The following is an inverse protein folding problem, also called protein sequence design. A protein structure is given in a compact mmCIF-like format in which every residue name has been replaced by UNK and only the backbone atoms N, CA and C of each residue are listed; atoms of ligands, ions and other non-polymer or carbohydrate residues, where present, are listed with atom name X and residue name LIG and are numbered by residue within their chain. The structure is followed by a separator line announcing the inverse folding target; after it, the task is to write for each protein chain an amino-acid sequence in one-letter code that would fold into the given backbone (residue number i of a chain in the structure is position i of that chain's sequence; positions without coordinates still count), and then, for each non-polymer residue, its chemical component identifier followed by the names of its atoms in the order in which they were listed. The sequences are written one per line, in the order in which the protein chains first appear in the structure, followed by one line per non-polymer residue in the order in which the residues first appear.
data_IF_398695561533
#
_entry.id   IF_398695561533
#
_cell.length_a   1.000
_cell.length_b   1.000
_cell.length_c   1.000
_cell.angle_alpha   90.00
_cell.angle_beta   90.00
_cell.angle_gamma   90.00
#
_symmetry.space_group_name_H-M   'P 1'
#
loop_
_entity.id
_entity.type
_entity.pdbx_description
1 polymer ?
#
# COMPACT_ATOMS: atom_id res chain seq x y z
N UNK A 1 28.57 14.47 -1.27
CA UNK A 1 28.62 13.74 -0.57
C UNK A 1 27.34 13.17 0.39
N UNK A 2 27.18 11.93 0.81
CA UNK A 2 26.29 11.22 0.59
C UNK A 2 26.53 10.74 2.24
N UNK A 3 25.39 11.40 3.59
CA UNK A 3 25.92 11.42 4.52
C UNK A 3 24.91 9.52 4.89
N UNK A 4 25.75 8.67 5.26
CA UNK A 4 25.82 7.55 5.43
C UNK A 4 24.55 7.83 6.90
N UNK A 5 22.95 7.29 6.83
CA UNK A 5 22.69 6.82 7.94
C UNK A 5 22.99 6.23 8.50
N UNK A 6 23.30 6.75 10.01
CA UNK A 6 24.09 6.06 11.48
C UNK A 6 22.37 5.52 12.10
N UNK A 7 21.72 6.49 12.18
CA UNK A 7 20.41 6.55 13.14
C UNK A 7 18.85 6.61 12.42
N UNK A 8 18.18 5.82 12.50
CA UNK A 8 16.88 5.74 11.58
C UNK A 8 15.74 5.41 12.95
N UNK A 9 14.80 6.07 12.40
CA UNK A 9 13.63 6.39 13.39
C UNK A 9 12.41 5.28 12.14
N UNK A 10 11.49 4.77 13.07
CA UNK A 10 10.21 4.33 12.31
C UNK A 10 8.85 5.09 12.78
N UNK A 11 8.54 5.93 11.98
CA UNK A 11 6.85 7.01 11.98
C UNK A 11 5.79 5.63 11.71
N UNK A 12 5.75 4.80 12.57
CA UNK A 12 5.02 3.39 12.59
C UNK A 12 4.93 2.84 13.57
N UNK A 13 4.15 1.67 13.81
CA UNK A 13 4.03 0.53 15.01
C UNK A 13 3.84 -0.64 13.92
N UNK A 14 4.22 -1.52 15.67
CA UNK A 14 3.51 -3.07 15.46
C UNK A 14 4.66 -3.87 13.86
N UNK A 15 4.05 -4.60 13.10
CA UNK A 15 4.84 -5.39 12.59
C UNK A 15 5.74 -4.67 11.67
N UNK A 16 5.35 -3.97 11.23
CA UNK A 16 5.75 -2.93 10.10
C UNK A 16 6.97 -2.17 10.78
N UNK A 17 6.80 -1.95 12.01
CA UNK A 17 8.18 -1.64 12.67
C UNK A 17 8.93 -2.15 12.96
N UNK A 18 8.80 -3.88 13.34
CA UNK A 18 9.40 -4.52 13.93
C UNK A 18 10.36 -5.14 12.46
N UNK A 19 9.73 -5.14 11.48
CA UNK A 19 10.60 -5.20 9.79
C UNK A 19 11.51 -4.38 9.64
N UNK A 20 11.02 -3.28 9.81
CA UNK A 20 12.14 -2.02 9.58
C UNK A 20 13.43 -1.85 10.00
N UNK A 21 13.23 -2.28 12.01
CA UNK A 21 13.76 -2.32 12.85
C UNK A 21 14.71 -3.37 12.60
N UNK A 22 14.73 -4.74 11.87
CA UNK A 22 15.63 -5.57 12.09
C UNK A 22 16.16 -5.42 10.60
N UNK A 23 16.11 -4.98 9.57
CA UNK A 23 16.48 -4.59 8.32
C UNK A 23 17.61 -3.38 8.72
N UNK A 24 16.96 -2.45 9.64
CA UNK A 24 18.17 -0.99 10.03
C UNK A 24 19.39 -1.89 11.32
N UNK A 25 18.81 -2.81 12.21
CA UNK A 25 19.86 -3.66 12.88
C UNK A 25 20.95 -4.51 12.00
N UNK A 26 20.61 -5.18 11.20
CA UNK A 26 21.27 -5.77 10.03
C UNK A 26 22.26 -4.78 9.02
N UNK A 27 21.90 -3.66 8.75
CA UNK A 27 22.66 -2.48 8.82
C UNK A 27 23.68 -1.84 9.09
N UNK A 28 23.71 -2.35 10.78
CA UNK A 28 24.53 -1.22 11.61
C UNK A 28 23.61 -0.51 11.76
N UNK A 29 22.42 0.07 12.02
CA UNK A 29 22.26 1.87 11.98
C UNK A 29 21.50 1.08 13.52
N UNK A 30 21.46 1.95 14.32
CA UNK A 30 20.78 2.80 15.68
C UNK A 30 19.28 2.88 15.02
N UNK A 31 18.42 2.50 16.16
CA UNK A 31 17.00 2.28 15.95
C UNK A 31 16.12 2.93 16.61
N UNK A 32 15.07 3.75 16.74
CA UNK A 32 14.15 5.16 17.43
C UNK A 32 12.80 4.30 16.71
N UNK A 33 11.95 4.17 18.17
CA UNK A 33 10.57 3.67 17.64
C UNK A 33 10.01 5.14 18.37
N UNK A 34 9.02 5.01 17.67
CA UNK A 34 7.34 5.62 18.13
C UNK A 34 6.64 4.81 18.87
N UNK A 35 5.78 5.78 19.76
CA UNK A 35 4.63 4.26 20.73
C UNK A 35 3.43 5.69 21.34
N UNK A 36 2.29 5.31 21.03
CA UNK A 36 1.60 6.37 21.72
C UNK A 36 0.87 5.71 22.89
N UNK A 37 0.76 5.89 24.01
CA UNK A 37 0.40 5.70 25.27
C UNK A 37 -0.58 4.12 25.46
N UNK A 38 -1.49 3.51 24.92
CA UNK A 38 -1.96 2.79 24.07
C UNK A 38 -0.87 1.31 24.00
N UNK A 39 -0.06 1.80 22.65
CA UNK A 39 1.06 1.35 22.50
C UNK A 39 1.95 0.82 23.25
N UNK A 40 2.11 1.42 24.59
CA UNK A 40 3.27 1.22 25.66
C UNK A 40 4.19 -0.06 25.94
N UNK A 41 2.82 -1.14 25.58
CA UNK A 41 3.13 -2.56 25.96
C UNK A 41 3.66 -3.27 24.87
N UNK A 42 3.35 -2.39 23.46
CA UNK A 42 3.53 -3.10 22.17
C UNK A 42 4.77 -3.45 21.39
N UNK A 43 5.07 -4.60 20.83
CA UNK A 43 6.48 -5.60 20.79
C UNK A 43 7.12 -4.16 20.14
N UNK A 44 6.97 -3.65 19.09
CA UNK A 44 7.96 -2.79 18.63
C UNK A 44 8.50 -1.54 19.23
N UNK A 45 8.10 -1.24 20.66
CA UNK A 45 8.41 -0.50 21.30
C UNK A 45 10.01 -1.16 22.41
N UNK A 46 10.06 -2.25 21.73
CA UNK A 46 10.94 -3.29 22.51
C UNK A 46 11.83 -3.97 22.04
N UNK A 47 11.93 -3.33 20.71
CA UNK A 47 12.34 -3.77 19.48
C UNK A 47 13.98 -2.80 18.88
N UNK A 48 13.60 -1.56 19.11
CA UNK A 48 14.40 -0.48 19.06
C UNK A 48 15.01 -0.05 20.00
N UNK A 49 16.31 0.21 20.25
CA UNK A 49 17.20 0.88 20.90
C UNK A 49 17.19 2.10 21.83
N UNK A 50 16.17 3.00 21.38
CA UNK A 50 15.63 4.04 22.08
C UNK A 50 13.58 4.00 21.39
N UNK A 51 13.11 4.74 22.19
CA UNK A 51 11.65 4.61 22.12
C UNK A 51 11.03 5.65 22.73
N UNK A 52 10.10 6.58 21.72
CA UNK A 52 9.45 7.80 22.53
C UNK A 52 8.21 8.13 22.43
N UNK A 53 7.54 8.23 23.47
CA UNK A 53 6.04 8.66 23.24
C UNK A 53 5.47 9.46 22.87
N UNK A 54 4.15 9.59 21.70
CA UNK A 54 3.74 10.39 21.03
C UNK A 54 1.93 10.84 21.70
N UNK A 55 1.68 11.81 21.02
CA UNK A 55 -0.04 11.67 21.22
C UNK A 55 -0.20 11.84 22.38
N UNK A 56 -1.52 11.57 22.98
CA UNK A 56 -2.39 11.68 24.47
C UNK A 56 -2.81 11.02 24.34
N UNK A 57 -3.08 10.32 25.55
CA UNK A 57 -3.86 8.78 26.37
C UNK A 57 -5.05 9.11 26.19
N UNK A 58 -5.68 8.01 25.06
CA UNK A 58 -7.27 8.00 24.61
C UNK A 58 -7.02 7.83 23.21
N UNK A 59 -5.72 8.98 22.42
CA UNK A 59 -5.63 9.06 21.15
C UNK A 59 -4.35 7.94 20.56
N UNK A 60 -5.14 6.68 20.40
CA UNK A 60 -4.15 5.52 20.10
C UNK A 60 -3.65 6.28 18.22
N UNK A 61 -4.13 6.18 17.67
CA UNK A 61 -3.33 6.78 16.16
C UNK A 61 -3.36 8.29 15.96
N UNK A 62 -3.99 9.15 16.87
CA UNK A 62 -3.68 10.51 16.04
C UNK A 62 -2.33 11.21 16.29
N UNK A 63 -1.34 10.17 16.88
CA UNK A 63 0.18 10.66 17.68
C UNK A 63 0.83 10.28 16.77
N UNK A 64 0.13 8.99 15.75
CA UNK A 64 0.74 8.95 14.81
C UNK A 64 1.00 9.50 13.54
N UNK A 65 -0.17 10.84 13.37
CA UNK A 65 -0.58 11.36 12.47
C UNK A 65 -0.40 12.91 12.57
N UNK A 66 0.88 13.42 13.73
CA UNK A 66 0.60 14.02 14.19
C UNK A 66 2.57 14.03 13.40
N UNK A 67 2.59 15.28 12.82
CA UNK A 67 3.34 15.61 11.83
C UNK A 67 4.58 16.50 12.40
N UNK A 68 4.28 17.67 13.01
CA UNK A 68 5.13 18.71 13.97
C UNK A 68 5.52 17.72 15.25
N UNK A 69 4.88 17.14 15.81
CA UNK A 69 5.81 16.22 17.03
C UNK A 69 6.50 15.45 16.58
N UNK A 70 6.10 14.37 15.55
CA UNK A 70 6.95 13.59 15.07
C UNK A 70 8.67 14.17 14.14
N UNK A 71 8.19 15.04 14.03
CA UNK A 71 9.88 16.03 13.36
C UNK A 71 10.24 17.03 14.13
N UNK A 72 10.27 16.89 15.22
CA UNK A 72 10.32 17.61 16.43
C UNK A 72 11.35 16.47 17.44
N UNK A 73 10.74 15.04 17.57
CA UNK A 73 11.28 14.20 18.21
C UNK A 73 12.05 13.66 17.28
N UNK A 74 12.51 13.50 16.29
CA UNK A 74 13.37 12.92 15.27
C UNK A 74 14.60 14.34 15.71
N UNK A 75 14.04 15.91 15.29
CA UNK A 75 15.71 16.94 15.21
C UNK A 75 16.06 16.16 16.48
N UNK A 76 15.50 15.86 17.86
CA UNK A 76 15.66 16.25 19.24
C UNK A 76 16.93 15.08 19.33
N UNK A 77 16.06 13.79 18.88
CA UNK A 77 17.31 12.08 18.61
C UNK A 77 18.07 12.27 17.81
N UNK A 78 18.32 12.94 17.23
CA UNK A 78 19.30 13.43 15.98
C UNK A 78 19.55 12.00 14.95
N UNK A 79 18.40 12.04 14.93
CA UNK A 79 18.23 10.56 13.63
C UNK A 79 18.50 11.06 12.14
N UNK A 80 18.88 10.35 11.51
CA UNK A 80 19.80 10.70 9.94
C UNK A 80 18.30 10.77 8.95
N UNK A 81 17.49 9.58 9.91
CA UNK A 81 16.73 9.02 8.68
C UNK A 81 15.15 8.79 9.23
N UNK A 82 13.87 9.00 8.46
CA UNK A 82 12.93 8.47 9.10
C UNK A 82 12.02 7.32 8.17
N UNK A 83 11.88 6.64 8.39
CA UNK A 83 10.56 5.40 7.78
C UNK A 83 9.67 5.50 7.60
N UNK A 84 8.82 5.73 6.92
CA UNK A 84 6.97 5.44 7.04
C UNK A 84 6.83 4.37 7.79
N UNK A 85 7.14 3.39 7.05
CA UNK A 85 6.01 2.10 6.75
C UNK A 85 5.48 1.80 6.00
N UNK A 86 4.05 1.42 6.38
CA UNK A 86 2.79 1.69 5.24
C UNK A 86 1.64 2.15 6.16
N UNK A 87 0.84 2.79 5.30
CA UNK A 87 -0.40 3.36 5.97
C UNK A 87 0.17 4.78 6.93
N UNK A 88 -0.79 5.34 7.75
CA UNK A 88 -0.71 6.27 8.36
C UNK A 88 -0.28 7.80 7.41
N UNK A 89 1.24 8.02 7.50
CA UNK A 89 1.73 9.14 6.95
C UNK A 89 2.79 8.91 5.67
N UNK A 90 2.64 7.29 4.98
CA UNK A 90 3.35 7.22 4.71
C UNK A 90 3.60 7.23 2.86
N UNK A 91 2.34 7.89 2.57
CA UNK A 91 2.17 8.16 1.34
C UNK A 91 1.33 10.22 1.73
N UNK A 92 2.17 10.76 2.85
CA UNK A 92 1.70 11.76 2.71
C UNK A 92 2.68 12.82 2.64
N UNK A 93 2.24 13.32 1.36
CA UNK A 93 3.52 14.50 0.96
C UNK A 93 4.09 15.43 1.84
N UNK A 94 3.33 16.10 2.64
CA UNK A 94 3.24 16.86 3.52
C UNK A 94 4.23 16.77 4.68
N UNK A 95 4.21 15.08 5.30
CA UNK A 95 5.61 14.78 6.11
C UNK A 95 6.81 14.45 5.46
N UNK A 96 6.79 13.81 4.12
CA UNK A 96 7.43 13.94 3.57
C UNK A 96 8.40 14.85 3.19
N UNK A 97 7.50 16.01 3.21
CA UNK A 97 8.22 17.47 2.72
C UNK A 97 8.79 17.97 4.26
N UNK A 98 8.16 17.56 5.19
CA UNK A 98 8.34 18.33 6.46
C UNK A 98 9.91 17.51 6.94
N UNK A 99 9.86 16.34 6.82
CA UNK A 99 11.03 15.76 7.01
C UNK A 99 12.35 16.18 6.52
N UNK A 100 12.08 15.87 5.22
CA UNK A 100 13.27 16.82 4.36
C UNK A 100 13.38 18.29 4.81
N UNK A 101 12.77 19.00 4.84
CA UNK A 101 13.06 20.29 5.15
C UNK A 101 13.54 20.57 6.58
N UNK A 102 13.76 19.66 7.50
CA UNK A 102 14.41 19.41 8.27
C UNK A 102 15.89 18.85 8.20
N UNK A 103 16.51 18.56 7.23
CA UNK A 103 17.58 18.29 6.70
C UNK A 103 17.63 16.56 6.91
N UNK A 104 16.16 15.68 7.13
CA UNK A 104 16.31 14.21 7.71
C UNK A 104 16.14 13.16 6.13
N UNK A 105 16.54 12.71 5.95
CA UNK A 105 16.37 11.80 5.19
C UNK A 105 14.58 10.91 5.07
N UNK A 106 13.61 11.17 4.34
CA UNK A 106 12.72 10.50 4.27
C UNK A 106 12.93 9.57 3.66
N UNK A 107 12.88 8.23 3.83
CA UNK A 107 12.55 6.59 3.51
C UNK A 107 11.71 6.16 2.54
N UNK A 108 11.23 6.90 1.43
CA UNK A 108 10.26 6.55 0.55
C UNK A 108 10.45 7.66 -1.11
N UNK A 109 9.62 7.85 -1.90
CA UNK A 109 9.81 8.45 -2.96
C UNK A 109 9.60 10.20 -2.43
N UNK A 110 10.18 10.81 -3.66
CA UNK A 110 9.59 12.65 -2.87
C UNK A 110 8.58 12.78 -3.15
N UNK A 111 8.52 13.71 -2.58
CA UNK A 111 7.11 14.56 -1.90
C UNK A 111 6.77 14.91 -3.12
N UNK A 112 6.68 15.06 -4.29
CA UNK A 112 6.25 15.50 -5.67
C UNK A 112 5.71 14.34 -6.25
N UNK A 113 6.10 13.05 -6.36
CA UNK A 113 5.90 11.32 -6.74
C UNK A 113 4.14 11.61 -5.52
N UNK A 114 4.61 11.32 -4.34
CA UNK A 114 3.33 11.46 -2.79
C UNK A 114 2.18 11.94 -3.62
N UNK A 115 2.44 13.41 -3.71
CA UNK A 115 1.49 14.26 -3.95
C UNK A 115 0.54 13.93 -5.35
N UNK A 116 1.66 13.79 -6.35
CA UNK A 116 1.01 13.25 -8.11
C UNK A 116 -0.12 12.22 -7.65
N UNK A 117 0.70 11.21 -7.14
CA UNK A 117 0.22 9.57 -7.40
C UNK A 117 -0.78 9.30 -6.22
N UNK A 118 -0.88 10.33 -5.17
CA UNK A 118 -1.90 10.46 -3.95
C UNK A 118 -3.54 10.80 -4.79
N UNK A 119 -3.27 11.45 -5.51
CA UNK A 119 -4.64 12.47 -6.53
C UNK A 119 -4.84 11.21 -7.92
N UNK A 120 -5.94 10.87 -7.53
CA UNK A 120 -6.52 9.30 -8.33
C UNK A 120 -6.43 10.20 -9.77
N UNK A 121 -6.99 11.15 -10.26
CA UNK A 121 -6.99 11.73 -11.50
C UNK A 121 -5.69 11.96 -12.69
N UNK A 122 -4.89 12.16 -11.18
CA UNK A 122 -3.57 12.91 -11.92
C UNK A 122 -2.65 11.53 -12.29
N UNK A 123 -3.19 10.32 -11.19
CA UNK A 123 -2.49 9.50 -11.71
C UNK A 123 -2.91 8.20 -12.58
N UNK A 124 -4.42 8.41 -13.10
CA UNK A 124 -5.24 7.88 -14.27
C UNK A 124 -4.40 8.65 -15.68
N UNK A 125 -4.51 9.74 -15.51
CA UNK A 125 -3.95 10.14 -16.73
C UNK A 125 -2.15 10.04 -16.88
N UNK A 126 -1.29 10.25 -16.02
CA UNK A 126 0.11 9.51 -15.93
C UNK A 126 -0.12 7.90 -16.58
N UNK A 127 -1.07 7.44 -16.26
CA UNK A 127 -1.07 6.04 -16.88
C UNK A 127 -1.68 6.06 -18.13
N UNK A 128 -2.11 6.83 -18.33
CA UNK A 128 -2.80 6.96 -19.91
C UNK A 128 -2.24 7.52 -20.66
N UNK A 129 -0.99 8.30 -20.08
CA UNK A 129 0.07 9.39 -20.91
C UNK A 129 1.11 8.30 -21.20
N UNK A 130 1.28 7.43 -20.31
CA UNK A 130 2.23 5.90 -20.06
C UNK A 130 1.97 4.85 -21.18
N UNK A 131 0.89 5.60 -21.80
CA UNK A 131 0.20 4.28 -22.76
C UNK A 131 -0.70 2.73 -22.25
N UNK A 132 -1.05 2.97 -21.09
CA UNK A 132 -1.39 2.04 -19.98
C UNK A 132 -2.86 1.81 -20.25
N UNK A 133 -3.73 0.73 -20.29
CA UNK A 133 -4.61 0.53 -20.26
C UNK A 133 -5.75 0.96 -19.40
N UNK A 134 -6.35 1.83 -18.97
CA UNK A 134 -7.38 2.23 -17.86
C UNK A 134 -8.78 1.69 -17.84
N UNK A 135 -9.57 1.83 -16.87
CA UNK A 135 -10.79 0.86 -16.95
C UNK A 135 -11.68 1.83 -17.53
N UNK A 136 -12.40 1.87 -18.64
CA UNK A 136 -13.76 2.90 -19.06
C UNK A 136 -14.22 3.16 -18.21
N UNK A 137 -14.47 4.38 -18.18
CA UNK A 137 -15.22 4.80 -16.85
C UNK A 137 -15.20 6.88 -17.60
N UNK A 138 -16.50 7.18 -16.35
CA UNK A 138 -16.73 8.51 -16.86
C UNK A 138 -15.59 9.48 -16.31
N UNK A 139 -15.27 10.61 -17.86
CA UNK A 139 -14.31 12.03 -17.19
C UNK A 139 -14.29 12.31 -16.61
N UNK A 140 -15.54 12.65 -15.96
CA UNK A 140 -15.75 13.75 -14.89
C UNK A 140 -17.16 12.90 -13.90
N UNK A 141 -17.32 13.78 -12.67
CA UNK A 141 -18.64 13.34 -12.14
C UNK A 141 -19.81 13.22 -12.81
N UNK A 142 -20.58 12.55 -12.50
CA UNK A 142 -22.09 12.36 -13.11
C UNK A 142 -22.89 13.82 -12.59
N UNK A 143 -23.19 14.67 -13.98
CA UNK A 143 -24.27 15.47 -13.23
C UNK A 143 -26.08 15.02 -13.55
N UNK A 144 -26.03 14.31 -14.17
CA UNK A 144 -27.66 13.85 -14.32
C UNK A 144 -27.54 12.19 -14.65
N UNK A 145 -28.74 11.81 -14.26
CA UNK A 145 -29.13 10.56 -14.68
C UNK A 145 -29.20 10.13 -16.44
N UNK A 146 -29.53 11.29 -16.84
CA UNK A 146 -29.28 11.09 -18.45
C UNK A 146 -28.02 11.00 -18.99
N UNK A 147 -27.07 11.52 -18.53
CA UNK A 147 -25.73 11.83 -18.79
C UNK A 147 -24.82 9.93 -18.08
N UNK A 148 -25.65 9.77 -16.99
CA UNK A 148 -25.41 9.25 -15.91
C UNK A 148 -25.34 7.41 -17.28
N UNK A 149 -26.99 7.51 -17.89
CA UNK A 149 -27.62 6.11 -18.95
C UNK A 149 -26.64 6.28 -20.20
N UNK A 150 -26.02 7.43 -20.91
CA UNK A 150 -25.66 7.65 -22.35
C UNK A 150 -24.13 7.14 -21.86
N UNK A 151 -23.52 7.29 -20.86
CA UNK A 151 -22.44 6.92 -20.93
C UNK A 151 -22.10 5.38 -20.45
N UNK A 152 -22.67 4.96 -19.47
CA UNK A 152 -23.23 3.34 -19.70
C UNK A 152 -23.34 2.39 -20.63
N UNK A 153 -24.52 2.93 -21.11
CA UNK A 153 -24.82 2.56 -23.00
C UNK A 153 -23.36 2.53 -23.50
N UNK A 154 -23.10 3.59 -23.69
CA UNK A 154 -21.86 3.52 -24.49
C UNK A 154 -20.94 2.83 -23.95
N UNK A 155 -20.67 2.58 -22.97
CA UNK A 155 -19.40 1.03 -22.14
C UNK A 155 -19.73 0.03 -22.24
N UNK A 156 -21.28 -0.06 -22.08
CA UNK A 156 -21.71 -1.50 -22.40
C UNK A 156 -22.28 -1.43 -20.54
N UNK A 157 -22.89 -2.54 -20.15
CA UNK A 157 -23.50 -3.10 -18.92
C UNK A 157 -22.37 -4.45 -18.44
N UNK A 158 -22.51 -5.06 -17.54
CA UNK A 158 -22.51 -4.02 -15.94
C UNK A 158 -21.54 -3.21 -15.66
N UNK A 159 -22.03 -2.02 -15.02
CA UNK A 159 -21.39 -0.97 -14.65
C UNK A 159 -21.36 -0.58 -13.36
N UNK A 160 -20.10 0.07 -12.75
CA UNK A 160 -20.10 0.22 -11.24
C UNK A 160 -20.27 1.83 -10.85
N UNK A 161 -20.87 2.45 -10.08
CA UNK A 161 -21.05 3.85 -9.65
C UNK A 161 -19.99 3.70 -8.38
N UNK A 162 -19.48 4.85 -8.25
CA UNK A 162 -18.56 5.04 -7.13
C UNK A 162 -18.50 6.61 -6.73
N UNK A 163 -19.06 6.59 -5.21
CA UNK A 163 -18.54 7.99 -4.84
C UNK A 163 -17.09 8.49 -5.07
N UNK A 164 -17.04 9.80 -5.66
CA UNK A 164 -15.75 10.67 -5.84
C UNK A 164 -14.87 10.52 -4.39
N UNK A 165 -15.31 10.65 -2.94
CA UNK A 165 -14.92 10.90 -1.55
C UNK A 165 -15.35 9.47 -0.82
N UNK A 166 -14.19 8.52 -1.18
CA UNK A 166 -14.73 7.02 -0.46
C UNK A 166 -13.84 5.97 -0.67
N UNK A 167 -13.15 4.91 0.20
CA UNK A 167 -12.30 3.68 0.07
C UNK A 167 -12.95 2.55 0.91
N UNK A 168 -12.47 1.81 0.06
CA UNK A 168 -12.58 0.43 1.22
C UNK A 168 -14.01 -0.08 0.83
N UNK A 169 -14.40 0.17 -0.81
CA UNK A 169 -16.15 -0.32 -1.19
C UNK A 169 -17.44 0.26 -0.38
N UNK A 170 -17.15 1.63 0.06
CA UNK A 170 -18.31 1.89 0.81
C UNK A 170 -19.18 2.65 -0.31
N UNK A 171 -20.03 3.12 -0.55
CA UNK A 171 -20.79 4.13 -1.31
C UNK A 171 -20.52 3.37 -3.15
N UNK A 172 -20.22 2.01 -3.62
CA UNK A 172 -20.29 1.64 -4.68
C UNK A 172 -21.46 0.16 -4.97
N UNK A 173 -21.63 0.76 -5.61
CA UNK A 173 -23.31 -0.01 -6.34
C UNK A 173 -22.74 -0.64 -7.45
N UNK A 174 -23.10 -1.84 -7.73
CA UNK A 174 -23.07 -2.57 -9.74
C UNK A 174 -24.43 -2.19 -9.82
N UNK A 175 -24.21 -1.90 -11.49
CA UNK A 175 -25.62 -2.01 -12.23
C UNK A 175 -25.46 -3.10 -13.06
N UNK A 176 -26.41 -3.93 -13.32
CA UNK A 176 -26.76 -4.90 -14.69
C UNK A 176 -27.51 -4.33 -15.60
N UNK A 177 -27.83 -3.39 -15.59
CA UNK A 177 -29.10 -2.78 -16.76
C UNK A 177 -29.49 -1.74 -16.11
N UNK A 178 -29.91 -0.26 -17.46
CA UNK A 178 -30.11 0.52 -17.52
C UNK A 178 -31.03 1.07 -16.18
N UNK A 179 -32.58 0.23 -15.81
CA UNK A 179 -32.93 0.57 -14.75
C UNK A 179 -32.51 0.36 -13.48
N UNK A 180 -31.39 -0.48 -12.87
CA UNK A 180 -30.88 -0.17 -11.64
C UNK A 180 -29.63 0.67 -11.68
N UNK A 181 -29.47 1.50 -12.87
CA UNK A 181 -28.35 2.97 -12.82
C UNK A 181 -29.06 3.88 -12.12
N UNK A 182 -29.89 4.07 -12.37
CA UNK A 182 -30.68 5.35 -11.59
C UNK A 182 -30.63 4.93 -10.32
N UNK A 183 -31.13 3.95 -9.88
CA UNK A 183 -31.29 4.02 -8.25
C UNK A 183 -29.78 3.84 -7.74
N UNK A 184 -28.89 3.06 -8.39
CA UNK A 184 -27.77 2.89 -8.05
C UNK A 184 -26.66 4.24 -7.64
N UNK A 185 -27.05 5.38 -8.97
CA UNK A 185 -26.64 6.83 -8.71
C UNK A 185 -27.36 7.62 -7.38
N UNK A 186 -28.41 7.34 -7.76
CA UNK A 186 -29.19 8.05 -6.05
C UNK A 186 -29.19 7.60 -5.33
N UNK A 187 -28.65 6.79 -5.26
CA UNK A 187 -28.44 5.51 -3.14
C UNK A 187 -26.75 6.35 -3.40
N UNK A 188 -26.13 6.18 -4.17
CA UNK A 188 -24.24 6.52 -4.06
C UNK A 188 -24.27 7.93 -3.76
N UNK A 189 -25.10 8.85 -4.30
CA UNK A 189 -24.94 10.38 -4.41
C UNK A 189 -25.33 10.54 -2.76
N UNK A 190 -26.60 10.09 -2.05
CA UNK A 190 -26.77 10.09 -0.73
C UNK A 190 -25.76 9.77 0.14
N UNK A 191 -25.73 8.51 0.02
CA UNK A 191 -24.58 8.32 1.07
C UNK A 191 -23.17 8.84 1.29
N UNK A 192 -22.74 9.46 -0.08
CA UNK A 192 -21.60 10.27 -0.37
C UNK A 192 -22.06 11.66 0.66
N UNK A 193 -22.80 12.56 0.05
CA UNK A 193 -23.74 13.38 0.58
C UNK A 193 -23.14 13.52 2.34
N UNK A 194 -24.14 12.57 3.18
CA UNK A 194 -24.28 12.06 4.23
C UNK A 194 -22.84 11.97 4.91
N UNK A 195 -21.64 11.38 4.07
CA UNK A 195 -20.65 10.90 5.13
C UNK A 195 -19.65 11.80 4.67
N UNK A 196 -19.82 12.41 3.22
CA UNK A 196 -18.70 13.23 3.21
C UNK A 196 -18.87 14.45 2.64
N UNK A 197 -20.27 14.91 2.87
CA UNK A 197 -20.54 16.12 2.20
C UNK A 197 -20.58 16.88 0.74
N UNK A 198 -19.81 15.80 0.07
CA UNK A 198 -19.89 15.69 -1.72
C UNK A 198 -20.37 14.73 -2.18
N UNK A 199 -21.62 15.02 -2.74
CA UNK A 199 -22.73 14.14 -3.86
C UNK A 199 -22.26 13.07 -5.19
N UNK A 200 -20.62 13.91 -5.53
CA UNK A 200 -20.25 13.30 -6.63
C UNK A 200 -20.44 11.74 -7.03
N UNK A 201 -20.56 11.34 -7.99
CA UNK A 201 -20.72 9.86 -8.52
C UNK A 201 -19.78 10.07 -9.79
N UNK A 202 -19.51 9.02 -9.92
CA UNK A 202 -18.67 8.44 -10.93
C UNK A 202 -18.99 6.91 -11.88
N UNK A 203 -19.05 6.51 -12.50
CA UNK A 203 -19.22 4.90 -13.57
C UNK A 203 -17.88 4.63 -14.32
N UNK A 204 -17.76 3.14 -14.01
CA UNK A 204 -17.06 2.68 -14.47
C UNK A 204 -17.28 1.25 -14.95
N UNK A 205 -16.66 0.72 -15.91
CA UNK A 205 -17.01 -0.41 -16.66
C UNK A 205 -16.51 -1.96 -14.89
N UNK A 206 -17.55 -2.24 -15.00
CA UNK A 206 -17.58 -3.41 -13.92
C UNK A 206 -16.87 -4.98 -14.88
N UNK A 207 -15.59 -5.66 -14.15
CA UNK A 207 -15.70 -6.76 -14.40
C UNK A 207 -16.08 -7.51 -13.37
N UNK A 208 -16.49 -8.62 -14.36
CA UNK A 208 -17.29 -9.89 -13.43
C UNK A 208 -16.32 -10.82 -12.60
N UNK A 209 -15.22 -10.76 -13.51
CA UNK A 209 -14.40 -12.22 -12.93
C UNK A 209 -13.04 -11.45 -12.85
N UNK A 210 -12.59 -10.53 -12.16
CA UNK A 210 -11.62 -9.06 -12.03
C UNK A 210 -10.61 -10.20 -11.08
N UNK A 211 -9.22 -10.72 -11.56
CA UNK A 211 -8.47 -10.57 -10.22
C UNK A 211 -7.94 -9.43 -10.16
N UNK A 212 -6.83 -9.51 -8.89
CA UNK A 212 -6.50 -7.80 -9.02
C UNK A 212 -5.00 -8.52 -8.52
N UNK A 213 -4.00 -7.88 -9.62
CA UNK A 213 -2.54 -8.22 -10.15
C UNK A 213 -1.94 -6.83 -9.79
N UNK A 214 -0.70 -7.30 -8.91
CA UNK A 214 0.02 -6.06 -8.57
C UNK A 214 1.13 -5.64 -9.35
N UNK A 215 2.30 -5.30 -9.46
CA UNK A 215 3.74 -5.16 -9.70
C UNK A 215 4.47 -4.52 -8.86
N UNK A 216 5.45 -5.08 -8.15
CA UNK A 216 6.34 -4.66 -7.51
C UNK A 216 7.54 -3.41 -8.15
N UNK A 217 7.56 -2.13 -7.74
CA UNK A 217 8.58 -1.64 -8.44
C UNK A 217 9.82 -1.25 -7.33
N UNK A 218 10.96 -0.99 -7.89
CA UNK A 218 11.91 0.02 -7.14
C UNK A 218 12.96 1.02 -8.17
N UNK A 219 12.86 2.06 -7.75
CA UNK A 219 13.32 3.21 -8.24
C UNK A 219 14.59 3.53 -7.10
N UNK A 220 15.81 4.17 -7.90
CA UNK A 220 16.89 4.54 -7.05
C UNK A 220 17.16 5.95 -7.66
N UNK A 221 16.46 7.16 -7.91
CA UNK A 221 16.70 8.16 -7.98
C UNK A 221 17.72 8.74 -8.64
N UNK A 222 18.12 7.89 -9.61
CA UNK A 222 19.94 8.20 -10.61
C UNK A 222 19.51 7.41 -12.21
N UNK A 223 17.88 7.39 -12.26
CA UNK A 223 17.44 6.83 -13.56
C UNK A 223 17.31 5.03 -13.39
N UNK A 224 17.67 4.89 -12.42
CA UNK A 224 17.86 3.29 -12.27
C UNK A 224 15.96 2.40 -12.35
N UNK A 225 15.80 1.80 -12.46
CA UNK A 225 13.98 1.26 -12.23
C UNK A 225 13.55 -0.11 -12.53
N UNK A 226 12.91 -0.98 -11.45
CA UNK A 226 13.29 -1.96 -12.02
C UNK A 226 12.05 -2.85 -11.55
N UNK A 227 11.59 -4.10 -12.23
CA UNK A 227 10.13 -4.84 -11.61
C UNK A 227 10.82 -6.26 -10.72
N UNK A 228 10.06 -6.21 -9.67
CA UNK A 228 10.54 -7.57 -8.97
C UNK A 228 8.78 -8.23 -8.89
N UNK A 229 8.67 -8.35 -10.23
CA UNK A 229 7.31 -9.28 -10.60
C UNK A 229 6.32 -8.86 -9.97
N UNK A 230 5.37 -9.88 -10.20
CA UNK A 230 3.68 -9.00 -9.70
C UNK A 230 3.59 -10.10 -8.45
N UNK A 231 2.48 -9.88 -7.64
CA UNK A 231 1.59 -10.49 -6.88
C UNK A 231 0.46 -10.49 -7.21
N UNK A 232 -0.64 -11.38 -6.91
CA UNK A 232 -1.97 -11.94 -6.76
C UNK A 232 -2.49 -11.48 -5.99
N UNK A 233 -3.63 -11.01 -5.72
CA UNK A 233 -4.17 -9.77 -4.18
C UNK A 233 -5.47 -10.30 -4.75
N UNK A 234 -6.61 -11.09 -5.32
CA UNK A 234 -7.46 -11.46 -5.55
C UNK A 234 -8.40 -11.82 -5.00
N UNK A 235 -7.70 -13.01 -3.93
CA UNK A 235 -8.64 -13.02 -2.56
C UNK A 235 -8.59 -12.30 -1.66
N UNK A 236 -10.15 -11.56 -1.67
CA UNK A 236 -10.06 -10.44 -0.95
C UNK A 236 -11.86 -10.52 -0.26
N UNK A 237 -11.79 -9.98 0.80
CA UNK A 237 -12.98 -9.66 1.76
C UNK A 237 -13.67 -8.16 1.47
N UNK A 238 -14.32 -7.87 1.79
CA UNK A 238 -14.91 -6.51 1.70
C UNK A 238 -13.75 -5.61 1.37
N UNK A 239 -13.62 -5.85 -0.04
CA UNK A 239 -12.52 -5.23 -0.44
C UNK A 239 -11.28 -4.67 0.01
N UNK A 240 -11.20 -5.70 0.98
CA UNK A 240 -9.59 -5.78 2.05
C UNK A 240 -8.55 -7.48 1.49
N UNK A 241 -7.49 -7.06 1.09
CA UNK A 241 -6.31 -8.30 1.03
C UNK A 241 -6.73 -9.24 1.76
N UNK A 242 -6.94 -10.47 2.08
CA UNK A 242 -6.34 -11.29 2.97
C UNK A 242 -5.74 -12.41 2.20
N UNK A 243 -5.25 -12.95 1.11
CA UNK A 243 -4.26 -14.34 1.09
C UNK A 243 -3.39 -13.34 -0.66
N UNK A 244 -2.24 -13.33 -0.66
CA UNK A 244 -1.05 -12.65 -1.17
C UNK A 244 -0.39 -13.70 -1.82
N UNK A 245 -0.29 -13.93 -3.16
CA UNK A 245 0.49 -14.46 -3.90
C UNK A 245 2.14 -14.44 -4.97
N UNK A 246 2.58 -14.87 -4.43
CA UNK A 246 3.91 -14.65 -5.70
C UNK A 246 4.38 -16.07 -6.25
N UNK A 247 4.67 -16.31 -7.46
CA UNK A 247 4.17 -14.83 -8.44
C UNK A 247 3.02 -15.45 -8.73
N UNK A 248 1.75 -14.63 -9.66
CA UNK A 248 0.65 -14.92 -9.96
C UNK A 248 0.84 -16.13 -10.70
N UNK A 249 -0.15 -17.35 -10.33
CA UNK A 249 -0.55 -18.41 -10.83
C UNK A 249 -1.50 -17.71 -11.99
N UNK A 250 -1.48 -18.77 -13.15
CA UNK A 250 -2.38 -18.80 -14.46
C UNK A 250 -2.74 -17.20 -15.09
N UNK A 251 -1.75 -16.20 -14.96
CA UNK A 251 -1.51 -15.31 -16.32
C UNK A 251 -1.13 -16.06 -17.28
N UNK A 252 -1.96 -15.63 -18.18
CA UNK A 252 -1.41 -16.02 -19.64
C UNK A 252 0.28 -15.28 -19.97
N UNK A 253 1.38 -15.76 -20.08
CA UNK A 253 2.51 -14.81 -20.39
C UNK A 253 1.85 -13.71 -21.26
N UNK A 254 1.82 -13.13 -22.62
CA UNK A 254 1.28 -12.20 -22.65
C UNK A 254 0.73 -11.24 -22.41
N UNK A 255 -0.20 -11.67 -20.88
CA UNK A 255 -0.94 -10.67 -20.29
C UNK A 255 0.16 -10.18 -19.12
N UNK A 256 0.79 -11.30 -18.39
CA UNK A 256 2.27 -11.34 -17.45
C UNK A 256 3.12 -10.34 -18.08
N UNK A 257 3.61 -10.12 -19.47
CA UNK A 257 4.61 -9.41 -19.69
C UNK A 257 3.97 -8.02 -20.12
N UNK A 258 2.80 -8.02 -20.53
CA UNK A 258 2.39 -6.75 -20.65
C UNK A 258 2.08 -5.51 -19.55
N UNK A 259 1.64 -6.11 -17.95
CA UNK A 259 1.37 -5.98 -16.95
C UNK A 259 3.07 -5.61 -16.57
N UNK A 260 3.91 -5.99 -16.84
CA UNK A 260 5.15 -5.84 -15.78
C UNK A 260 5.66 -4.64 -16.77
N UNK A 261 5.82 -4.76 -18.39
CA UNK A 261 6.07 -3.76 -18.96
C UNK A 261 5.22 -1.96 -19.08
N UNK A 262 3.96 -2.59 -19.03
CA UNK A 262 3.39 -1.21 -18.31
C UNK A 262 3.44 -0.53 -16.78
N UNK A 263 3.97 -1.52 -15.73
CA UNK A 263 4.37 -0.87 -14.43
C UNK A 263 5.61 -0.17 -14.60
N UNK A 264 6.37 -0.77 -15.83
CA UNK A 264 7.80 0.32 -15.51
C UNK A 264 7.46 0.94 -16.51
N UNK A 265 6.91 1.35 -17.67
CA UNK A 265 6.52 2.71 -18.15
C UNK A 265 5.57 3.55 -17.13
N UNK A 266 4.81 2.88 -16.38
CA UNK A 266 4.04 4.28 -15.56
C UNK A 266 5.49 4.74 -14.55
N UNK A 267 5.98 3.86 -14.05
CA UNK A 267 7.05 4.06 -13.20
C UNK A 267 8.56 5.22 -13.36
N UNK A 268 8.38 5.11 -14.71
CA UNK A 268 9.53 5.82 -15.60
C UNK A 268 8.82 7.36 -15.84
N UNK A 269 7.61 7.33 -16.25
CA UNK A 269 6.40 8.64 -16.27
C UNK A 269 6.69 9.32 -15.35
N UNK A 270 6.02 8.75 -13.50
CA UNK A 270 6.61 9.12 -12.55
C UNK A 270 7.68 9.61 -12.22
N UNK A 271 8.71 9.28 -12.45
CA UNK A 271 9.79 9.34 -11.97
C UNK A 271 10.43 8.61 -10.72
N UNK A 272 9.90 7.13 -10.35
CA UNK A 272 10.05 6.44 -9.32
C UNK A 272 11.19 6.10 -8.33
N UNK A 273 11.37 6.70 -7.51
CA UNK A 273 13.30 6.87 -6.79
C UNK A 273 12.92 6.13 -6.07
N UNK A 274 12.17 5.21 -4.83
CA UNK A 274 11.92 4.37 -3.82
C UNK A 274 11.00 3.30 -4.25
N UNK A 275 10.51 2.18 -3.46
CA UNK A 275 9.85 1.67 -4.05
C UNK A 275 8.36 2.28 -4.02
N UNK A 276 7.25 1.41 -4.60
CA UNK A 276 6.41 1.56 -5.09
C UNK A 276 5.39 0.40 -6.01
N UNK A 277 3.99 0.18 -5.85
CA UNK A 277 3.74 -1.31 -6.03
C UNK A 277 2.07 -0.26 -7.21
N UNK A 278 2.75 -0.98 -8.73
CA UNK A 278 1.42 -0.72 -9.75
C UNK A 278 0.44 -1.53 -9.38
N UNK A 279 -0.58 -0.95 -9.35
CA UNK A 279 -2.22 -2.37 -9.38
C UNK A 279 -2.87 -2.26 -11.04
N UNK A 280 -3.19 -3.45 -10.44
CA UNK A 280 -4.22 -3.87 -11.64
C UNK A 280 -5.53 -5.03 -11.56
N UNK A 281 -6.79 -4.08 -12.47
CA UNK A 281 -7.73 -5.45 -12.59
C UNK A 281 -7.49 -6.11 -13.72
N UNK A 282 -7.55 -7.69 -14.25
CA UNK A 282 -7.21 -8.58 -14.86
C UNK A 282 -8.52 -9.22 -15.02
N UNK A 283 -9.03 -9.49 -16.17
CA UNK A 283 -10.49 -9.96 -16.90
C UNK A 283 -9.85 -11.48 -16.43
N UNK A 284 -10.19 -11.99 -15.80
CA UNK A 284 -9.99 -13.49 -15.90
C UNK A 284 -10.75 -13.88 -17.64
N UNK A 285 -11.13 -13.67 -17.89
CA UNK A 285 -11.73 -14.19 -19.14
C UNK A 285 -11.12 -13.62 -20.83
N UNK A 286 -10.98 -12.59 -20.67
CA UNK A 286 -10.25 -12.18 -21.55
C UNK A 286 -8.95 -11.65 -21.57
N UNK A 287 -8.40 -12.19 -20.54
CA UNK A 287 -6.90 -11.57 -20.49
C UNK A 287 -6.82 -9.90 -20.44
N UNK A 288 -7.77 -9.31 -20.36
CA UNK A 288 -7.54 -7.69 -20.75
C UNK A 288 -6.99 -7.71 -18.97
N UNK A 289 -5.86 -6.25 -19.07
CA UNK A 289 -5.51 -5.79 -17.78
C UNK A 289 -5.87 -4.22 -17.82
N UNK A 290 -5.91 -3.49 -16.49
CA UNK A 290 -6.62 -2.18 -16.48
C UNK A 290 -6.06 -1.69 -15.29
N UNK A 291 -5.27 -0.67 -15.16
CA UNK A 291 -4.58 0.43 -14.02
C UNK A 291 -5.67 0.61 -13.04
N UNK A 292 -5.17 0.50 -11.97
CA UNK A 292 -6.23 0.88 -10.92
C UNK A 292 -5.81 2.05 -10.46
N UNK A 293 -4.74 1.98 -9.73
CA UNK A 293 -3.25 2.84 -8.92
C UNK A 293 -2.03 2.65 -8.64
N UNK A 294 -1.57 3.33 -8.01
CA UNK A 294 -0.20 3.27 -7.52
C UNK A 294 -0.13 3.76 -6.05
N UNK A 295 0.75 2.98 -5.39
CA UNK A 295 1.32 2.74 -4.25
C UNK A 295 2.20 3.33 -3.93
N UNK A 296 3.10 4.63 -4.10
CA UNK A 296 4.28 4.64 -3.77
C UNK A 296 4.86 4.62 -2.38
N UNK A 297 5.04 3.60 -2.09
CA UNK A 297 5.29 2.97 -0.31
C UNK A 297 5.37 1.45 -0.71
N UNK A 298 6.39 0.75 0.57
CA UNK A 298 6.16 -0.33 0.82
C UNK A 298 4.52 -1.02 0.82
N UNK A 299 4.89 -2.09 0.93
CA UNK A 299 3.08 -2.99 0.99
C UNK A 299 3.33 -3.92 1.93
N UNK A 300 2.21 -4.01 2.70
CA UNK A 300 1.68 -5.25 4.10
C UNK A 300 2.44 -6.47 2.84
N UNK A 301 2.03 -6.91 1.63
CA UNK A 301 2.41 -7.99 1.05
C UNK A 301 3.65 -7.85 0.08
N UNK A 302 4.69 -7.47 0.87
CA UNK A 302 5.79 -6.91 0.51
C UNK A 302 6.75 -8.54 0.65
N UNK A 303 6.73 -8.98 1.12
CA UNK A 303 6.97 -10.59 2.20
C UNK A 303 7.15 -11.52 1.14
N UNK A 304 6.13 -11.42 0.22
CA UNK A 304 6.17 -12.85 -0.58
C UNK A 304 6.88 -12.58 -1.99
N UNK A 305 6.68 -10.94 -2.55
CA UNK A 305 8.03 -10.83 -3.26
C UNK A 305 9.58 -10.81 -2.70
N UNK A 306 9.73 -10.68 -1.54
CA UNK A 306 11.41 -11.01 -0.81
C UNK A 306 11.23 -12.48 -1.28
N UNK A 307 10.17 -13.01 -0.70
CA UNK A 307 10.82 -14.70 -0.64
C UNK A 307 11.02 -15.36 -2.04
N UNK A 308 10.59 -14.89 -3.10
CA UNK A 308 10.55 -15.25 -4.61
C UNK A 308 11.26 -14.37 -5.36
N UNK A 309 12.22 -13.28 -4.18
CA UNK A 309 12.91 -12.68 -5.60
C UNK A 309 14.42 -12.86 -5.16
N UNK A 310 14.39 -12.88 -3.05
CA UNK A 310 15.93 -13.25 -2.77
C UNK A 310 16.16 -11.36 -2.22
N UNK A 311 15.19 -10.60 -2.70
CA UNK A 311 15.67 -9.38 -2.30
C UNK A 311 14.84 -8.64 -1.16
N UNK A 312 15.66 -8.23 -0.32
CA UNK A 312 14.82 -7.55 0.90
C UNK A 312 14.51 -6.07 0.30
N UNK A 313 13.47 -5.60 0.50
CA UNK A 313 13.36 -4.20 -0.16
C UNK A 313 13.30 -3.16 0.82
N UNK A 314 13.30 -3.54 2.20
CA UNK A 314 13.14 -2.40 3.34
C UNK A 314 14.56 -1.97 3.46
N UNK A 315 15.63 -3.37 3.31
CA UNK A 315 17.00 -2.90 2.83
C UNK A 315 17.32 -1.59 1.77
N UNK A 316 16.41 -2.96 0.34
CA UNK A 316 16.77 -0.91 -0.69
C UNK A 316 16.47 -0.28 -0.66
N UNK A 317 14.87 -0.12 0.17
CA UNK A 317 14.79 1.63 0.26
C UNK A 317 15.45 2.17 1.10
N UNK A 318 15.92 1.87 2.13
CA UNK A 318 16.59 2.68 3.18
C UNK A 318 18.37 2.65 2.32
N UNK A 319 18.76 2.12 1.45
CA UNK A 319 19.59 1.88 0.72
C UNK A 319 19.85 3.39 -0.50
N UNK A 320 18.66 3.11 -1.10
CA UNK A 320 18.57 4.31 -2.16
C UNK A 320 18.35 5.42 -1.47
N UNK A 321 17.60 5.62 -0.66
CA UNK A 321 17.34 6.90 -0.01
C UNK A 321 18.21 7.39 0.59
N UNK A 322 19.92 7.02 1.00
CA UNK A 322 20.72 6.97 1.31
C UNK A 322 21.69 7.65 0.18
N UNK A 323 20.91 7.29 -1.45
CA UNK A 323 21.65 7.37 -2.44
C UNK A 323 22.29 6.48 -3.18
N UNK A 324 22.48 5.09 -2.65
CA UNK A 324 23.10 3.86 -3.70
C UNK A 324 22.04 3.84 -4.78
N UNK A 325 22.75 3.01 -5.77
CA UNK A 325 22.68 2.70 -7.13
C UNK A 325 21.98 1.45 -7.05
N UNK A 326 21.06 0.88 -7.99
CA UNK A 326 20.26 -0.46 -7.84
C UNK A 326 21.57 -1.22 -8.63
N UNK A 327 22.71 -0.94 -9.06
CA UNK A 327 23.35 -1.64 -9.48
C UNK A 327 24.77 -1.74 -8.38
N UNK A 328 24.71 -1.37 -7.09
CA UNK A 328 25.80 -1.45 -6.18
C UNK A 328 25.56 -2.51 -5.90
N UNK A 329 26.84 -3.80 -5.14
CA UNK A 329 26.32 -4.77 -5.10
C UNK A 329 25.45 -4.95 -3.79
N UNK A 330 25.52 -3.95 -3.18
CA UNK A 330 24.51 -4.16 -1.69
C UNK A 330 23.36 -4.60 -1.66
N UNK A 331 22.61 -4.02 -3.75
CA UNK A 331 21.29 -4.02 -3.91
C UNK A 331 21.15 -4.98 -4.71
N UNK A 332 22.14 -4.77 -5.71
CA UNK A 332 22.35 -6.15 -6.46
C UNK A 332 21.00 -6.24 -7.97
N UNK A 333 20.37 -4.92 -7.99
CA UNK A 333 19.44 -4.97 -9.07
C UNK A 333 19.67 -3.95 -9.83
N UNK A 334 20.75 -3.71 -10.38
CA UNK A 334 21.68 -3.26 -11.62
C UNK A 334 21.00 -3.99 -13.10
N UNK A 335 20.53 -4.37 -13.02
CA UNK A 335 19.92 -5.16 -14.67
C UNK A 335 19.00 -6.29 -14.23
N UNK A 336 18.00 -5.63 -14.81
CA UNK A 336 16.24 -6.21 -15.38
C UNK A 336 16.54 -8.27 -15.29
N UNK A 337 17.05 -8.60 -15.94
CA UNK A 337 17.11 -9.67 -16.62
C UNK A 337 18.15 -10.42 -15.39
N UNK A 338 18.75 -9.79 -14.49
CA UNK A 338 19.98 -10.51 -13.69
C UNK A 338 18.62 -11.62 -12.42
N UNK A 339 17.44 -10.60 -12.58
CA UNK A 339 16.26 -10.58 -11.53
C UNK A 339 15.65 -12.41 -11.92
N UNK A 340 15.61 -12.83 -10.42
CA UNK A 340 15.11 -14.49 -10.55
C UNK A 340 13.76 -14.34 -10.07
N UNK A 341 12.76 -14.84 -10.32
CA UNK A 341 12.14 -15.74 -8.97
C UNK A 341 11.94 -17.13 -8.78
N UNK A 342 11.94 -17.64 -7.61
CA UNK A 342 12.24 -19.27 -7.41
C UNK A 342 11.44 -19.53 -6.28
N UNK A 343 10.67 -20.53 -6.81
CA UNK A 343 9.55 -21.12 -6.12
C UNK A 343 7.99 -20.08 -6.16
N UNK A 344 7.41 -20.28 -5.28
CA UNK A 344 6.21 -19.57 -4.65
C UNK A 344 6.17 -19.12 -3.19
N UNK A 345 5.75 -18.20 -2.83
CA UNK A 345 5.19 -17.50 -1.69
C UNK A 345 4.17 -16.95 -1.42
N UNK A 346 3.05 -17.52 -0.50
CA UNK A 346 1.64 -17.31 -0.09
C UNK A 346 2.05 -16.53 1.12
N UNK A 347 1.24 -15.24 1.32
CA UNK A 347 0.96 -14.51 2.61
C UNK A 347 -0.81 -14.68 2.97
N UNK A 348 -0.69 -14.97 4.04
CA UNK A 348 -2.27 -14.83 4.89
C UNK A 348 -2.41 -13.82 5.64
N UNK A 349 -3.14 -12.97 5.60
CA UNK A 349 -3.73 -11.99 7.09
C UNK A 349 -5.10 -12.90 7.81
N UNK A 350 -4.68 -12.92 8.86
CA UNK A 350 -5.29 -13.69 9.72
C UNK A 350 -5.59 -12.41 10.80
N UNK A 351 -7.42 -12.10 10.89
CA UNK A 351 -8.14 -11.24 11.85
C UNK A 351 -8.86 -12.07 12.43
N UNK A 352 -9.64 -11.22 13.55
CA UNK A 352 -10.73 -12.04 14.09
C UNK A 352 -11.62 -11.27 14.22
N UNK A 353 -12.70 -11.66 13.41
CA UNK A 353 -13.96 -10.99 13.15
C UNK A 353 -15.11 -12.38 13.13
N UNK A 354 -16.50 -11.38 13.66
CA UNK A 354 -17.27 -12.13 13.91
C UNK A 354 -18.60 -12.85 12.43
N UNK A 355 -18.41 -13.99 12.69
CA UNK A 355 -19.09 -14.51 11.44
C UNK A 355 -20.76 -13.88 11.44
N UNK A 356 -21.36 -14.13 12.54
CA UNK A 356 -23.02 -13.47 13.37
C UNK A 356 -23.41 -12.33 12.75
N UNK A 357 -22.25 -11.02 13.06
CA UNK A 357 -22.11 -9.91 12.42
C UNK A 357 -21.68 -9.49 11.10
N UNK A 358 -21.72 -10.27 10.16
CA UNK A 358 -21.32 -9.80 9.01
C UNK A 358 -19.52 -9.45 8.87
N UNK A 359 -19.16 -10.70 9.53
CA UNK A 359 -17.24 -10.75 9.30
C UNK A 359 -17.22 -9.18 10.04
N UNK A 360 -17.80 -8.07 10.69
CA UNK A 360 -17.06 -6.72 11.86
C UNK A 360 -16.20 -7.61 12.23
N UNK A 361 -15.27 -6.28 12.74
CA UNK A 361 -13.84 -6.95 13.64
C UNK A 361 -14.32 -7.07 14.60
N UNK A 362 -13.80 -7.82 15.37
CA UNK A 362 -14.34 -8.81 16.75
C UNK A 362 -13.30 -7.91 18.12
N UNK A 363 -13.79 -7.58 19.16
CA UNK A 363 -12.52 -7.20 19.65
C UNK A 363 -12.55 -8.34 21.19
N UNK A 364 -11.54 -8.62 21.31
CA UNK A 364 -11.47 -9.30 22.39
C UNK A 364 -10.40 -9.86 22.76
N UNK A 365 -10.11 -10.85 23.79
CA UNK A 365 -8.82 -11.25 24.25
C UNK A 365 -8.59 -12.57 23.55
N UNK A 366 -7.31 -12.91 22.41
CA UNK A 366 -7.48 -14.20 22.21
C UNK A 366 -6.81 -15.35 23.36
N UNK A 367 -7.85 -16.34 23.37
CA UNK A 367 -7.92 -17.09 24.69
C UNK A 367 -6.62 -18.07 23.86
N UNK A 368 -6.41 -18.49 23.02
CA UNK A 368 -5.82 -19.97 22.55
C UNK A 368 -5.27 -19.06 20.81
N UNK A 369 -4.36 -19.20 20.34
CA UNK A 369 -3.69 -18.70 19.08
C UNK A 369 -2.53 -20.21 18.97
N UNK A 370 -2.57 -20.73 17.25
CA UNK A 370 -1.95 -21.89 16.91
C UNK A 370 -1.82 -21.19 15.59
N UNK A 371 -0.44 -20.93 15.24
CA UNK A 371 0.48 -20.40 13.98
C UNK A 371 0.80 -21.88 13.53
N UNK A 372 0.97 -22.37 11.83
CA UNK A 372 1.64 -23.36 11.40
C UNK A 372 2.95 -22.65 12.00
N UNK A 373 4.17 -23.65 11.98
CA UNK A 373 5.45 -23.50 11.81
C UNK A 373 6.32 -24.62 11.15
N UNK A 374 7.90 -24.52 10.59
CA UNK A 374 8.76 -25.52 10.22
C UNK A 374 9.08 -24.22 9.04
N UNK A 375 9.68 -25.17 8.58
CA UNK A 375 10.71 -24.76 7.13
C UNK A 375 9.58 -24.09 6.57
N UNK A 376 10.72 -22.43 5.80
CA UNK A 376 9.45 -22.01 5.13
C UNK A 376 8.06 -21.36 5.42
N UNK A 377 8.01 -21.33 6.78
CA UNK A 377 6.73 -20.92 7.60
C UNK A 377 7.74 -19.00 7.92
N UNK A 378 7.21 -18.12 7.68
CA UNK A 378 7.87 -16.88 8.74
C UNK A 378 6.35 -16.05 9.31
N UNK A 379 6.45 -15.70 10.45
CA UNK A 379 5.10 -15.07 10.91
C UNK A 379 5.59 -14.04 11.50
N UNK A 380 4.79 -12.93 10.76
CA UNK A 380 4.86 -11.80 11.62
C UNK A 380 3.25 -11.23 12.09
N UNK A 381 3.32 -10.65 13.42
CA UNK A 381 2.41 -10.31 14.20
C UNK A 381 2.02 -9.04 14.35
N UNK A 382 0.41 -8.21 13.39
CA UNK A 382 0.24 -7.18 13.33
C UNK A 382 -0.67 -6.72 14.58
N UNK A 383 -1.53 -5.84 15.05
CA UNK A 383 -2.47 -5.27 15.54
C UNK A 383 -3.15 -4.40 14.37
N UNK A 384 -4.63 -5.25 13.88
CA UNK A 384 -4.77 -3.73 12.51
C UNK A 384 -5.14 -2.85 13.02
N UNK A 385 -4.97 -1.67 12.31
CA UNK A 385 -5.38 -0.78 12.44
C UNK A 385 -6.90 -0.25 12.58
N UNK A 386 -7.66 -1.45 12.56
CA UNK A 386 -9.16 -2.10 13.05
C UNK A 386 -9.19 -2.50 14.44
N UNK A 387 -8.11 -2.64 15.17
CA UNK A 387 -7.78 -3.41 16.21
C UNK A 387 -7.82 -2.17 17.61
N UNK A 388 -8.81 -1.15 17.77
CA UNK A 388 -8.75 -0.03 19.12
C UNK A 388 -8.36 -0.73 19.93
N UNK A 389 -9.29 -2.04 20.60
CA UNK A 389 -8.12 -2.72 21.56
C UNK A 389 -7.72 -3.40 21.38
N UNK A 390 -6.44 -3.44 22.35
CA UNK A 390 -5.20 -5.03 21.98
C UNK A 390 -5.91 -6.18 22.74
N UNK A 391 -6.20 -7.02 22.14
CA UNK A 391 -5.68 -8.52 22.06
C UNK A 391 -4.05 -8.86 23.00
N UNK A 392 -3.95 -8.73 24.31
CA UNK A 392 -2.42 -9.02 25.09
C UNK A 392 -2.30 -10.36 24.53
N UNK A 393 -1.41 -10.70 23.74
CA UNK A 393 -0.69 -12.07 23.67
C UNK A 393 0.03 -12.26 24.60
N UNK A 394 -0.37 -13.61 25.83
CA UNK A 394 0.91 -13.51 26.19
C UNK A 394 2.21 -13.68 25.85
N UNK A 395 3.08 -13.40 26.81
CA UNK A 395 4.64 -13.10 27.11
C UNK A 395 5.15 -14.43 27.02
N UNK A 396 4.61 -15.46 26.75
CA UNK A 396 5.44 -16.75 26.56
C UNK A 396 5.21 -17.92 25.23
N UNK A 397 6.10 -17.68 24.25
CA UNK A 397 6.49 -18.47 23.89
C UNK A 397 7.78 -18.35 22.49
#
# INVERSE_FOLDING_TARGET
MQHPIKKLMVANRSEIAIRVFRTATELGLRTVALYTHEDRFALHRFKADEAYQIGKTGEPIRGYLDIPQIVRIALETQVDAIHPGYGFLSENAQFAKAVRDAGIIFVGPKNEILRDLGDKVTAREMATRAGVPVLPGSPKAIESNDEGLKIAGEMGYPVIVKASMGGGGRGMRVAHAPDQLVEAMEQSRREAGAAFGIADVFIEKFIRKARHIEVQLLGDGHGGLVHLFERDCSVQRRHQKIVEIAPSSGLAPQTRQGILDSALAIGRQVGLDNAGTVEYLVDAETGKYYFIEVNPRIQVEHTVTEEVTGHDLVKCQILVSSGVRLADPRIGLGDQSNIRLTGYAIQCRVTTENPANQFLPDYGRLTNYRSSGGTGCLLYTSPSPRDVEEPRMPSSA
#
